data_IF_189485039519
#
_entry.id   IF_189485039519
#
_cell.length_a   1.000
_cell.length_b   1.000
_cell.length_c   1.000
_cell.angle_alpha   90.00
_cell.angle_beta   90.00
_cell.angle_gamma   90.00
#
_symmetry.space_group_name_H-M   'P 1'
#
loop_
_entity.id
_entity.type
_entity.pdbx_description
1 polymer ?
#
# COMPACT_ATOMS: atom_id res chain seq x y z
N UNK A 1 -14.03 -16.06 -42.62
CA UNK A 1 -13.65 -14.17 -42.36
C UNK A 1 -12.34 -14.25 -42.61
N UNK A 2 -11.68 -13.26 -43.50
CA UNK A 2 -9.85 -12.93 -43.65
C UNK A 2 -9.98 -11.76 -42.95
N UNK A 3 -8.76 -12.03 -41.96
CA UNK A 3 -7.79 -11.63 -41.29
C UNK A 3 -6.61 -11.11 -41.72
N UNK A 4 -6.57 -9.70 -42.65
CA UNK A 4 -5.66 -9.19 -42.74
C UNK A 4 -4.83 -9.16 -42.24
N UNK A 5 -3.37 -9.19 -41.74
CA UNK A 5 -2.39 -9.01 -41.49
C UNK A 5 -1.64 -7.90 -41.75
N UNK A 6 -1.61 -6.50 -41.13
CA UNK A 6 -0.93 -5.19 -41.54
C UNK A 6 0.64 -5.11 -41.11
N UNK A 7 1.34 -5.73 -41.69
CA UNK A 7 2.66 -5.58 -41.45
C UNK A 7 3.26 -4.00 -41.48
N UNK A 8 3.62 -3.77 -40.18
CA UNK A 8 3.86 -2.17 -39.67
C UNK A 8 5.49 -1.95 -39.99
N UNK A 9 5.90 -1.96 -41.10
CA UNK A 9 7.16 -1.34 -41.31
C UNK A 9 7.88 -0.80 -40.67
N UNK A 10 8.36 -0.81 -39.66
CA UNK A 10 9.28 0.26 -38.47
C UNK A 10 10.34 0.61 -39.60
N UNK A 11 10.44 1.71 -40.24
CA UNK A 11 11.62 1.78 -40.64
C UNK A 11 12.58 2.68 -39.42
N UNK A 12 13.31 2.59 -39.31
CA UNK A 12 15.06 3.16 -38.69
C UNK A 12 15.44 4.13 -39.20
N UNK A 13 14.82 5.42 -38.40
CA UNK A 13 15.51 7.00 -38.73
C UNK A 13 16.59 6.74 -38.07
N UNK A 14 17.88 7.27 -38.98
CA UNK A 14 19.23 7.14 -38.31
C UNK A 14 19.05 8.34 -37.39
N UNK A 15 19.45 8.88 -36.24
CA UNK A 15 20.00 9.48 -35.26
C UNK A 15 21.21 10.12 -35.36
N UNK A 16 20.85 11.62 -36.03
CA UNK A 16 21.95 12.72 -36.58
C UNK A 16 22.43 13.15 -35.44
N UNK A 17 24.27 12.58 -35.33
CA UNK A 17 24.79 13.40 -34.42
C UNK A 17 24.56 15.10 -34.12
N UNK A 18 24.39 15.74 -33.30
CA UNK A 18 24.14 16.91 -32.55
C UNK A 18 25.59 17.71 -32.62
N UNK A 19 25.25 18.45 -33.80
CA UNK A 19 26.10 19.71 -33.95
C UNK A 19 26.04 21.17 -33.04
N UNK A 20 27.38 21.07 -32.03
CA UNK A 20 27.41 22.56 -31.47
C UNK A 20 27.91 23.49 -31.78
N UNK A 21 27.15 24.76 -32.54
CA UNK A 21 27.72 25.95 -33.01
C UNK A 21 27.97 27.02 -32.10
N UNK A 22 29.23 27.59 -31.87
CA UNK A 22 29.64 28.92 -30.85
C UNK A 22 29.20 29.98 -32.03
N UNK A 23 28.55 31.21 -31.47
CA UNK A 23 28.02 32.21 -32.23
C UNK A 23 28.81 33.35 -31.00
N UNK A 24 29.54 33.95 -31.47
CA UNK A 24 30.62 34.55 -30.34
C UNK A 24 30.67 34.09 -28.90
N UNK A 25 30.26 34.68 -27.80
CA UNK A 25 30.80 34.12 -26.44
C UNK A 25 28.92 32.94 -26.27
N UNK A 26 28.30 32.50 -27.37
CA UNK A 26 27.02 32.17 -26.66
C UNK A 26 27.22 30.51 -27.49
N UNK A 27 26.86 29.58 -26.82
CA UNK A 27 26.37 28.07 -27.39
C UNK A 27 24.96 27.72 -27.92
N UNK A 28 25.21 27.63 -29.62
CA UNK A 28 23.19 26.83 -29.21
C UNK A 28 23.57 25.65 -30.41
N UNK A 29 22.64 24.65 -30.41
CA UNK A 29 21.96 23.44 -31.33
C UNK A 29 21.40 23.74 -32.64
N UNK A 30 21.25 25.04 -33.01
CA UNK A 30 21.08 25.68 -34.86
C UNK A 30 22.53 26.43 -35.06
N UNK A 31 22.38 26.50 -36.40
CA UNK A 31 23.64 27.47 -36.92
C UNK A 31 22.97 28.82 -36.87
N UNK A 32 24.55 29.43 -36.47
CA UNK A 32 23.99 31.17 -36.26
C UNK A 32 23.32 31.25 -37.10
N UNK A 33 22.27 32.54 -36.40
CA UNK A 33 21.77 33.74 -37.42
C UNK A 33 22.28 34.65 -38.42
N UNK A 34 23.03 34.64 -39.25
CA UNK A 34 23.44 35.36 -40.32
C UNK A 34 25.09 34.45 -40.93
N UNK A 35 25.80 35.67 -41.67
CA UNK A 35 26.91 34.68 -42.22
C UNK A 35 28.15 35.15 -41.60
N UNK A 36 28.15 35.16 -40.02
CA UNK A 36 29.29 34.95 -39.39
C UNK A 36 29.72 33.50 -38.98
N UNK A 37 30.86 33.09 -39.36
CA UNK A 37 31.68 31.78 -39.27
C UNK A 37 31.15 30.98 -38.04
N UNK A 38 30.24 30.29 -37.78
CA UNK A 38 29.72 29.39 -37.07
C UNK A 38 30.76 28.63 -36.70
N UNK A 39 31.97 27.88 -35.60
CA UNK A 39 33.21 27.15 -35.24
C UNK A 39 31.99 26.32 -34.95
N UNK A 40 32.13 25.03 -35.53
CA UNK A 40 31.94 23.50 -34.72
C UNK A 40 32.81 23.63 -33.65
N UNK A 41 32.28 23.53 -32.42
CA UNK A 41 33.43 23.06 -31.19
C UNK A 41 33.69 22.05 -30.45
N UNK A 42 32.63 21.21 -31.30
CA UNK A 42 33.07 19.73 -30.57
C UNK A 42 31.54 18.88 -31.65
N UNK A 43 32.29 17.83 -32.11
CA UNK A 43 31.36 16.71 -32.67
C UNK A 43 31.07 15.85 -31.30
N UNK A 44 30.15 15.67 -30.69
CA UNK A 44 29.91 14.74 -29.16
C UNK A 44 30.01 13.62 -29.86
N UNK A 45 30.98 12.60 -29.93
CA UNK A 45 30.97 11.75 -30.27
C UNK A 45 30.86 10.59 -29.30
N UNK A 46 29.42 10.07 -29.03
CA UNK A 46 28.81 9.89 -27.93
C UNK A 46 29.71 8.39 -27.26
N UNK A 47 30.55 8.32 -26.24
CA UNK A 47 31.12 6.87 -25.46
C UNK A 47 30.31 5.99 -26.13
N UNK A 48 31.11 4.98 -26.90
CA UNK A 48 30.50 4.04 -27.41
C UNK A 48 30.53 3.25 -26.80
N UNK A 49 29.80 2.53 -25.84
CA UNK A 49 29.51 2.08 -25.52
C UNK A 49 29.48 0.50 -25.64
N UNK A 50 30.32 -0.37 -25.54
CA UNK A 50 30.62 -1.85 -25.74
C UNK A 50 28.91 -2.38 -25.72
N UNK A 51 28.88 -3.27 -26.53
CA UNK A 51 27.65 -4.06 -26.27
C UNK A 51 27.38 -4.73 -25.42
N UNK A 52 28.53 -5.19 -24.86
CA UNK A 52 28.48 -6.18 -23.42
C UNK A 52 28.02 -5.15 -22.43
N UNK A 53 28.60 -3.88 -22.04
CA UNK A 53 28.47 -2.62 -20.60
C UNK A 53 26.74 -2.62 -21.45
N UNK A 54 26.22 -2.10 -22.27
CA UNK A 54 25.11 -2.11 -22.56
C UNK A 54 23.65 -2.99 -22.10
N UNK A 55 24.26 -3.92 -22.34
CA UNK A 55 23.51 -5.99 -21.95
C UNK A 55 23.87 -5.86 -20.40
N UNK A 56 25.28 -5.36 -20.04
CA UNK A 56 25.46 -5.64 -18.19
C UNK A 56 24.38 -4.38 -17.67
N UNK A 57 24.50 -2.99 -18.39
CA UNK A 57 23.36 -1.92 -17.82
C UNK A 57 21.56 -2.50 -17.87
N UNK A 58 21.52 -3.20 -19.02
CA UNK A 58 20.00 -3.13 -18.72
C UNK A 58 19.54 -4.52 -18.03
N UNK A 59 20.72 -5.15 -17.93
CA UNK A 59 20.17 -6.48 -17.02
C UNK A 59 20.63 -6.04 -15.77
N UNK A 60 21.21 -4.72 -15.36
CA UNK A 60 20.84 -4.77 -13.77
C UNK A 60 19.09 -3.56 -13.66
N UNK A 61 19.19 -3.21 -14.82
CA UNK A 61 18.21 -2.39 -15.00
C UNK A 61 16.63 -2.62 -14.66
N UNK A 62 16.87 -3.72 -15.56
CA UNK A 62 15.78 -4.67 -15.30
C UNK A 62 15.72 -5.76 -13.88
N UNK A 63 16.94 -5.70 -13.40
CA UNK A 63 17.04 -6.37 -11.98
C UNK A 63 16.58 -5.56 -10.91
N UNK A 64 16.74 -4.01 -11.18
CA UNK A 64 16.43 -2.74 -10.24
C UNK A 64 14.86 -2.79 -10.55
N UNK A 65 14.34 -2.60 -11.66
CA UNK A 65 12.96 -3.00 -12.05
C UNK A 65 12.08 -3.37 -11.01
N UNK A 66 12.84 -4.79 -11.46
CA UNK A 66 11.49 -6.05 -10.54
C UNK A 66 12.09 -5.66 -9.21
N UNK A 67 12.90 -5.59 -8.46
CA UNK A 67 13.05 -5.36 -7.18
C UNK A 67 12.07 -3.75 -6.77
N UNK A 68 12.17 -2.59 -7.59
CA UNK A 68 11.34 -1.70 -7.28
C UNK A 68 9.71 -2.22 -6.91
N UNK A 69 9.23 -2.76 -7.99
CA UNK A 69 7.97 -3.60 -8.52
C UNK A 69 7.33 -4.19 -7.14
N UNK A 70 8.27 -5.04 -6.81
CA UNK A 70 8.19 -6.11 -5.24
C UNK A 70 8.08 -5.31 -4.14
N UNK A 71 9.05 -4.16 -4.21
CA UNK A 71 8.74 -3.95 -2.89
C UNK A 71 7.98 -2.28 -2.71
N UNK A 72 7.27 -1.84 -3.80
CA UNK A 72 6.28 -1.13 -3.67
C UNK A 72 5.08 -1.99 -3.90
N UNK A 73 4.84 -3.05 -4.18
CA UNK A 73 3.61 -3.75 -4.05
C UNK A 73 3.80 -4.31 -2.77
N UNK A 74 4.83 -4.84 -1.83
CA UNK A 74 4.64 -5.23 -0.93
C UNK A 74 4.11 -4.00 0.60
N UNK A 75 4.54 -2.69 0.06
CA UNK A 75 4.53 -1.86 0.98
C UNK A 75 3.10 -1.55 0.54
N UNK A 76 2.32 -1.38 -0.82
CA UNK A 76 0.90 -1.15 -1.00
C UNK A 76 0.12 -1.92 -0.29
N UNK A 77 0.75 -2.98 -0.66
CA UNK A 77 -0.13 -4.44 0.15
C UNK A 77 -0.48 -4.14 2.05
N UNK A 78 1.19 -4.02 2.18
CA UNK A 78 0.98 -3.87 4.23
C UNK A 78 0.33 -2.59 4.11
N UNK A 79 0.54 -0.67 3.79
CA UNK A 79 -0.60 -0.11 4.07
C UNK A 79 -2.52 -0.24 3.65
N UNK A 80 -2.62 -0.55 2.85
CA UNK A 80 -3.90 -1.26 2.53
C UNK A 80 -4.21 -2.52 3.71
N UNK A 81 -3.42 -3.26 4.23
CA UNK A 81 -3.89 -4.47 5.32
C UNK A 81 -4.03 -3.28 6.84
N UNK A 82 -2.98 -2.41 6.91
CA UNK A 82 -3.14 -1.49 7.95
C UNK A 82 -4.59 -0.66 8.26
N UNK A 83 -4.68 -0.06 6.70
CA UNK A 83 -5.96 0.55 6.51
C UNK A 83 -7.03 0.06 6.73
N UNK A 84 -7.43 -1.30 6.43
CA UNK A 84 -8.33 -2.20 6.76
C UNK A 84 -9.03 -2.40 8.20
N UNK A 85 -7.54 -3.12 8.92
CA UNK A 85 -7.33 -3.26 9.98
C UNK A 85 -7.94 -1.88 11.25
N UNK A 86 -7.16 -0.53 10.97
CA UNK A 86 -7.81 0.63 11.16
C UNK A 86 -9.24 0.89 10.94
N UNK A 87 -9.63 0.61 10.09
CA UNK A 87 -11.28 0.48 9.68
C UNK A 87 -11.79 -0.64 9.88
N UNK A 88 -11.61 -1.63 10.22
CA UNK A 88 -12.34 -2.54 10.91
C UNK A 88 -12.74 -2.08 12.68
N UNK A 89 -11.36 -1.85 13.68
CA UNK A 89 -11.23 -1.01 14.78
C UNK A 89 -12.01 -0.12 14.49
N UNK A 90 -12.07 0.84 13.78
CA UNK A 90 -13.09 2.19 13.93
C UNK A 90 -14.85 2.02 14.42
N UNK A 91 -15.21 0.80 13.16
CA UNK A 91 -16.39 0.28 12.50
C UNK A 91 -16.33 -0.19 13.84
N UNK A 92 -15.98 -1.27 14.70
CA UNK A 92 -16.22 -2.13 16.22
C UNK A 92 -16.03 -0.79 17.19
N UNK A 93 -15.44 0.10 17.44
CA UNK A 93 -15.83 0.99 18.18
C UNK A 93 -17.07 1.84 18.37
N UNK A 94 -17.54 2.14 16.97
CA UNK A 94 -18.75 3.06 16.32
C UNK A 94 -19.73 2.03 17.05
N UNK A 95 -19.64 1.10 16.64
CA UNK A 95 -20.81 -0.44 17.19
C UNK A 95 -20.92 -0.77 18.57
N UNK A 96 -19.90 -0.50 19.33
CA UNK A 96 -20.20 -0.97 20.78
C UNK A 96 -20.49 0.25 21.50
N UNK A 97 -19.98 1.61 20.96
CA UNK A 97 -20.60 2.79 21.58
C UNK A 97 -22.09 2.82 21.26
N UNK A 98 -22.89 2.38 20.38
CA UNK A 98 -24.31 2.57 19.87
C UNK A 98 -24.50 1.46 20.47
N UNK A 99 -24.28 0.22 21.28
CA UNK A 99 -24.70 -1.14 21.86
C UNK A 99 -24.62 -0.43 23.38
N UNK A 100 -23.61 -0.16 23.65
CA UNK A 100 -23.91 0.68 25.05
C UNK A 100 -24.38 1.51 25.38
N UNK A 101 -25.54 2.37 24.40
CA UNK A 101 -25.81 3.68 24.64
C UNK A 101 -27.63 2.73 24.78
N UNK A 102 -27.51 2.14 23.86
CA UNK A 102 -28.97 1.33 23.97
C UNK A 102 -28.80 -0.24 24.92
N UNK A 103 -28.37 -0.10 25.92
CA UNK A 103 -28.35 -1.19 27.08
C UNK A 103 -28.60 -2.46 26.41
N UNK A 104 -27.34 -2.88 25.20
CA UNK A 104 -27.05 -3.95 24.44
C UNK A 104 -25.93 -4.62 24.23
N UNK A 105 -25.65 -6.04 24.09
CA UNK A 105 -24.76 -6.80 24.50
C UNK A 105 -24.03 -7.09 22.73
N UNK A 106 -22.78 -6.44 22.06
CA UNK A 106 -22.45 -7.47 20.91
C UNK A 106 -21.48 -7.94 20.88
N UNK A 107 -20.87 -8.79 19.80
CA UNK A 107 -19.52 -9.47 19.57
C UNK A 107 -18.77 -8.53 19.45
N UNK A 108 -17.27 -8.75 20.45
CA UNK A 108 -16.32 -8.03 20.40
C UNK A 108 -16.57 -6.61 21.08
N UNK A 109 -17.44 -6.51 21.74
CA UNK A 109 -17.16 -5.83 23.24
C UNK A 109 -16.30 -5.79 23.68
N UNK A 110 -15.58 -4.75 24.73
CA UNK A 110 -14.75 -5.09 25.47
C UNK A 110 -15.45 -5.46 27.07
N UNK A 111 -14.67 -5.68 27.90
CA UNK A 111 -15.01 -5.93 29.31
C UNK A 111 -15.74 -4.63 29.54
N UNK A 112 -14.96 -3.58 29.41
CA UNK A 112 -15.51 -2.33 30.14
C UNK A 112 -16.79 -2.13 29.30
N UNK A 113 -16.81 -1.94 28.02
CA UNK A 113 -18.40 -2.07 27.40
C UNK A 113 -19.55 -2.50 27.66
N UNK A 114 -19.26 -3.76 28.36
CA UNK A 114 -20.14 -4.36 28.59
C UNK A 114 -20.73 -3.89 30.22
N UNK A 115 -20.04 -3.52 31.00
CA UNK A 115 -19.87 -3.19 32.06
C UNK A 115 -20.83 -1.25 32.13
N UNK A 116 -20.69 -0.68 30.95
CA UNK A 116 -21.00 0.16 30.34
C UNK A 116 -22.49 0.03 30.20
N UNK A 117 -22.60 -1.03 29.70
CA UNK A 117 -24.02 -1.44 29.12
C UNK A 117 -24.91 -1.71 30.21
N UNK A 118 -24.77 -3.16 30.45
CA UNK A 118 -25.47 -3.53 31.50
C UNK A 118 -24.53 -3.51 32.99
N UNK A 119 -23.64 -2.91 33.43
CA UNK A 119 -23.69 -2.81 34.96
C UNK A 119 -22.45 -4.02 35.16
N UNK A 120 -21.99 -3.98 36.52
CA UNK A 120 -21.32 -4.97 37.02
C UNK A 120 -21.88 -6.34 36.95
N UNK A 121 -21.20 -7.63 36.45
CA UNK A 121 -21.87 -8.96 36.96
C UNK A 121 -22.03 -9.15 38.34
N UNK A 122 -22.96 -9.63 38.52
CA UNK A 122 -22.92 -10.59 40.32
C UNK A 122 -21.82 -11.56 40.23
N UNK A 123 -21.45 -12.81 38.90
CA UNK A 123 -20.11 -12.95 39.51
C UNK A 123 -19.24 -13.62 38.13
N UNK A 124 -17.92 -13.23 38.44
CA UNK A 124 -17.45 -14.05 37.07
C UNK A 124 -16.97 -15.30 37.33
N UNK A 125 -16.88 -16.21 36.31
CA UNK A 125 -15.79 -17.47 36.18
C UNK A 125 -15.27 -16.90 35.57
N UNK A 126 -13.75 -17.19 36.09
CA UNK A 126 -12.61 -17.37 34.91
C UNK A 126 -11.97 -18.44 34.72
N UNK A 127 -10.91 -18.28 33.66
CA UNK A 127 -9.68 -19.74 33.22
C UNK A 127 -8.80 -18.89 32.74
N UNK A 128 -7.97 -18.56 32.98
CA UNK A 128 -6.37 -18.34 32.17
C UNK A 128 -5.25 -19.53 31.85
N UNK A 129 -4.90 -19.78 30.54
CA UNK A 129 -4.44 -20.70 30.23
C UNK A 129 -2.86 -20.04 29.86
N UNK A 130 -1.75 -20.80 29.23
CA UNK A 130 -1.00 -20.13 28.26
C UNK A 130 -1.50 -19.72 27.19
N UNK A 131 -2.51 -20.50 26.42
CA UNK A 131 -3.23 -20.37 24.84
C UNK A 131 -4.15 -18.96 25.46
N UNK A 132 -4.16 -18.18 27.05
CA UNK A 132 -5.33 -16.94 26.44
C UNK A 132 -6.51 -16.99 27.59
N UNK A 133 -7.42 -16.24 27.87
CA UNK A 133 -8.34 -16.01 29.21
C UNK A 133 -9.58 -16.19 28.84
N UNK A 134 -10.65 -17.12 29.04
CA UNK A 134 -11.83 -17.40 28.80
C UNK A 134 -12.55 -16.78 30.38
N UNK A 135 -13.49 -16.20 30.03
CA UNK A 135 -14.49 -15.51 31.22
C UNK A 135 -16.18 -15.69 31.33
N UNK A 136 -16.70 -16.61 32.10
CA UNK A 136 -18.18 -16.59 32.03
C UNK A 136 -18.69 -15.26 32.97
N UNK A 137 -19.61 -14.12 32.41
CA UNK A 137 -20.04 -13.19 33.25
C UNK A 137 -21.54 -13.62 33.63
N UNK A 138 -21.68 -13.38 34.99
CA UNK A 138 -22.93 -14.06 35.37
C UNK A 138 -23.78 -12.40 35.97
N UNK A 139 -25.14 -12.60 35.51
CA UNK A 139 -25.96 -11.70 35.77
C UNK A 139 -27.67 -11.73 36.12
N UNK A 140 -28.04 -11.57 37.64
CA UNK A 140 -29.03 -12.22 38.08
C UNK A 140 -30.16 -11.50 37.69
N UNK A 141 -31.11 -11.61 36.86
CA UNK A 141 -32.86 -10.81 36.79
C UNK A 141 -33.56 -11.05 37.15
N UNK A 142 -34.70 -10.57 37.75
CA UNK A 142 -36.01 -10.59 38.12
C UNK A 142 -36.53 -12.10 37.13
N UNK A 143 -35.90 -12.70 35.73
CA UNK A 143 -36.25 -13.03 35.29
C UNK A 143 -35.50 -14.73 34.94
N UNK A 144 -34.18 -14.54 35.85
CA UNK A 144 -33.43 -15.76 36.10
C UNK A 144 -32.14 -15.33 35.96
N UNK A 145 -31.15 -16.49 35.16
CA UNK A 145 -29.85 -15.84 34.90
C UNK A 145 -29.23 -15.52 33.56
N UNK A 146 -28.95 -14.23 33.01
CA UNK A 146 -28.29 -14.05 31.94
C UNK A 146 -26.63 -14.29 31.95
N UNK A 147 -25.82 -14.61 30.92
CA UNK A 147 -24.82 -14.64 30.72
C UNK A 147 -23.98 -14.24 29.54
N UNK A 148 -22.80 -13.49 30.00
CA UNK A 148 -21.54 -13.05 28.98
C UNK A 148 -20.71 -13.77 28.84
N UNK A 149 -20.14 -13.91 27.92
CA UNK A 149 -18.81 -14.75 27.24
C UNK A 149 -18.05 -13.91 27.06
N UNK A 150 -16.68 -13.61 27.71
CA UNK A 150 -15.60 -13.32 26.98
C UNK A 150 -13.98 -13.95 26.94
N UNK A 151 -13.93 -14.13 26.30
CA UNK A 151 -12.30 -14.50 25.42
C UNK A 151 -11.39 -13.34 25.13
N UNK A 152 -10.15 -13.61 25.69
CA UNK A 152 -8.84 -12.71 25.79
C UNK A 152 -9.36 -11.18 25.57
N UNK A 153 -10.27 -10.77 26.57
CA UNK A 153 -11.02 -9.78 26.75
C UNK A 153 -11.83 -8.69 25.93
N UNK A 154 -12.49 -9.63 24.61
CA UNK A 154 -14.04 -9.36 24.14
C UNK A 154 -14.83 -10.78 24.52
N UNK A 155 -15.89 -9.91 23.98
CA UNK A 155 -17.49 -10.35 23.92
C UNK A 155 -17.05 -11.09 22.87
N UNK A 156 -17.25 -12.57 22.98
CA UNK A 156 -17.74 -14.02 22.22
C UNK A 156 -19.30 -14.67 22.53
N UNK A 157 -20.13 -14.09 22.78
CA UNK A 157 -21.49 -14.57 23.22
C UNK A 157 -21.94 -14.38 24.88
N UNK A 158 -23.71 -14.12 24.06
CA UNK A 158 -24.46 -13.72 25.61
C UNK A 158 -25.62 -14.63 25.28
N UNK A 159 -26.68 -15.03 26.63
CA UNK A 159 -28.01 -15.59 26.33
C UNK A 159 -28.71 -14.56 27.92
#
# INVERSE_FOLDING_TARGET
MKVYLFALALLSLPVSAGQIYQCGNSFQDRPCAGSAPAKVVGEYEPEKMSEEEIKAKQEELNKLEQQTDADIKARYDAEVAAAEKSRAASYQYTKSIKAVRNNQIVMGMTKSDVIKSWGSPDHINETVTNAGSSQQWVYFTPNGRQYVYVTNGVVTGWN
#
